data_IF_292579191542
#
_entry.id   IF_292579191542
#
_cell.length_a   1.000
_cell.length_b   1.000
_cell.length_c   1.000
_cell.angle_alpha   90.00
_cell.angle_beta   90.00
_cell.angle_gamma   90.00
#
_symmetry.space_group_name_H-M   'P 1'
#
loop_
_entity.id
_entity.type
_entity.pdbx_description
1 polymer ?
#
# COMPACT_ATOMS: atom_id res chain seq x y z
N UNK A 1 14.43 -42.02 -48.15
CA UNK A 1 14.58 -40.69 -47.49
C UNK A 1 13.94 -39.75 -46.96
N UNK A 2 12.95 -39.60 -47.89
CA UNK A 2 11.82 -38.55 -47.27
C UNK A 2 11.03 -39.01 -45.98
N UNK A 3 10.76 -40.36 -45.67
CA UNK A 3 9.94 -40.51 -44.03
C UNK A 3 10.97 -40.70 -43.21
N UNK A 4 11.87 -40.22 -42.82
CA UNK A 4 13.45 -39.74 -42.05
C UNK A 4 12.86 -38.51 -41.76
N UNK A 5 12.84 -37.37 -42.68
CA UNK A 5 12.96 -36.26 -43.48
C UNK A 5 11.23 -35.91 -42.55
N UNK A 6 10.63 -36.23 -42.75
CA UNK A 6 9.12 -35.78 -41.88
C UNK A 6 9.12 -36.51 -40.82
N UNK A 7 9.53 -37.42 -40.17
CA UNK A 7 9.64 -37.78 -39.12
C UNK A 7 10.49 -36.69 -38.04
N UNK A 8 11.33 -36.09 -38.71
CA UNK A 8 12.46 -35.37 -37.63
C UNK A 8 11.34 -33.89 -38.23
N UNK A 9 11.39 -33.16 -38.82
CA UNK A 9 10.45 -32.18 -39.10
C UNK A 9 9.67 -32.37 -38.28
N UNK A 10 8.86 -33.07 -37.84
CA UNK A 10 7.27 -33.29 -36.59
C UNK A 10 8.00 -33.44 -35.59
N UNK A 11 9.02 -34.10 -34.97
CA UNK A 11 9.65 -33.74 -33.97
C UNK A 11 9.99 -32.66 -33.28
N UNK A 12 10.93 -31.84 -34.45
CA UNK A 12 11.64 -30.16 -34.36
C UNK A 12 10.33 -29.24 -34.01
N UNK A 13 9.16 -29.57 -35.02
CA UNK A 13 7.44 -28.86 -34.61
C UNK A 13 7.33 -29.29 -33.45
N UNK A 14 7.32 -30.12 -33.05
CA UNK A 14 6.82 -30.81 -31.69
C UNK A 14 7.52 -29.69 -30.35
N UNK A 15 8.80 -29.91 -30.59
CA UNK A 15 9.33 -29.69 -29.72
C UNK A 15 9.83 -27.77 -29.76
N UNK A 16 9.43 -26.92 -30.97
CA UNK A 16 8.92 -25.88 -31.02
C UNK A 16 7.60 -25.22 -30.39
N UNK A 17 6.66 -26.35 -30.57
CA UNK A 17 5.31 -26.15 -29.65
C UNK A 17 5.67 -26.02 -28.24
N UNK A 18 6.56 -26.79 -27.34
CA UNK A 18 6.30 -26.63 -26.08
C UNK A 18 7.39 -25.92 -26.03
N UNK A 19 8.62 -25.50 -26.39
CA UNK A 19 9.73 -24.42 -26.31
C UNK A 19 9.07 -23.21 -26.17
N UNK A 20 8.12 -22.71 -27.07
CA UNK A 20 7.24 -21.17 -27.35
C UNK A 20 6.13 -21.78 -26.09
N UNK A 21 5.47 -22.55 -25.67
CA UNK A 21 4.40 -22.99 -24.84
C UNK A 21 4.87 -22.25 -23.59
N UNK A 22 6.30 -22.84 -23.11
CA UNK A 22 6.79 -22.65 -21.76
C UNK A 22 7.20 -21.49 -21.55
N UNK A 23 7.60 -20.73 -22.78
CA UNK A 23 8.83 -19.22 -22.96
C UNK A 23 7.67 -18.47 -22.37
N UNK A 24 6.24 -18.46 -23.12
CA UNK A 24 5.30 -17.48 -22.96
C UNK A 24 4.33 -17.73 -21.64
N UNK A 25 4.50 -18.85 -21.06
CA UNK A 25 4.29 -19.18 -19.92
C UNK A 25 5.17 -18.58 -18.66
N UNK A 26 6.58 -18.85 -18.97
CA UNK A 26 6.95 -18.45 -17.87
C UNK A 26 7.43 -16.98 -17.75
N UNK A 27 7.62 -16.07 -18.84
CA UNK A 27 7.19 -14.57 -18.73
C UNK A 27 5.90 -14.15 -18.54
N UNK A 28 4.69 -14.71 -18.96
CA UNK A 28 3.69 -14.22 -17.64
C UNK A 28 3.65 -14.34 -16.61
N UNK A 29 4.02 -15.73 -15.93
CA UNK A 29 4.58 -15.76 -14.28
C UNK A 29 4.76 -14.61 -14.19
N UNK A 30 6.12 -14.55 -14.46
CA UNK A 30 7.16 -13.27 -14.29
C UNK A 30 7.05 -11.67 -13.75
N UNK A 31 5.74 -11.56 -15.08
CA UNK A 31 4.58 -10.29 -15.16
C UNK A 31 4.07 -10.25 -13.74
N UNK A 32 3.39 -11.23 -13.98
CA UNK A 32 2.01 -11.31 -12.47
C UNK A 32 3.22 -11.16 -10.89
N UNK A 33 4.32 -12.20 -10.73
CA UNK A 33 5.19 -11.79 -9.77
C UNK A 33 5.56 -10.24 -9.42
N UNK A 34 5.75 -9.75 -10.70
CA UNK A 34 6.42 -8.51 -9.90
C UNK A 34 5.11 -7.56 -10.43
N UNK A 35 4.16 -7.58 -10.85
CA UNK A 35 3.05 -6.79 -10.19
C UNK A 35 2.12 -7.09 -8.62
N UNK A 36 2.16 -8.45 -8.53
CA UNK A 36 1.91 -8.76 -7.10
C UNK A 36 3.12 -8.34 -5.77
N UNK A 37 4.53 -8.22 -6.59
CA UNK A 37 5.10 -7.44 -5.60
C UNK A 37 5.27 -5.93 -5.49
N UNK A 38 4.52 -5.30 -6.47
CA UNK A 38 4.60 -4.15 -6.25
C UNK A 38 3.26 -3.28 -5.50
N UNK A 39 2.45 -4.59 -5.65
CA UNK A 39 0.70 -4.43 -4.99
C UNK A 39 1.09 -4.47 -3.46
N UNK A 40 2.48 -5.63 -2.71
CA UNK A 40 3.05 -6.11 -1.37
C UNK A 40 3.16 -4.64 -0.88
N UNK A 41 4.52 -4.18 -1.92
CA UNK A 41 4.96 -2.99 -1.20
C UNK A 41 4.32 -1.43 -1.17
N UNK A 42 3.35 -1.56 -2.32
CA UNK A 42 2.04 -0.33 -1.73
C UNK A 42 1.11 -0.31 -0.39
N UNK A 43 1.11 -1.63 -0.36
CA UNK A 43 0.24 -2.34 0.98
C UNK A 43 0.83 -1.94 2.17
N UNK A 44 2.05 -2.53 2.20
CA UNK A 44 2.94 -2.25 3.26
C UNK A 44 3.33 -0.91 3.70
N UNK A 45 3.23 -0.14 2.43
CA UNK A 45 3.57 1.80 3.01
C UNK A 45 2.10 2.06 3.51
N UNK A 46 1.34 1.91 2.81
CA UNK A 46 -0.07 1.77 3.39
C UNK A 46 -0.52 1.69 4.87
N UNK A 47 -0.68 0.34 5.28
CA UNK A 47 -0.19 0.20 6.73
C UNK A 47 0.54 0.60 7.40
N UNK A 48 2.41 0.98 6.99
CA UNK A 48 2.57 1.49 8.20
C UNK A 48 2.36 2.93 8.28
N UNK A 49 1.67 3.85 7.51
CA UNK A 49 1.34 5.10 7.51
C UNK A 49 -0.19 5.05 8.20
N UNK A 50 -0.98 3.89 8.03
CA UNK A 50 -2.14 3.67 9.10
C UNK A 50 -1.75 3.16 10.42
N UNK A 51 -0.79 2.60 10.69
CA UNK A 51 -0.28 2.25 11.97
C UNK A 51 0.15 3.52 13.00
N UNK A 52 0.66 4.69 12.16
CA UNK A 52 2.09 6.07 12.55
C UNK A 52 0.42 6.83 13.07
N UNK A 53 -0.16 6.86 12.21
CA UNK A 53 -1.62 7.67 12.39
C UNK A 53 -2.55 7.08 13.85
N UNK A 54 -2.43 5.91 13.89
CA UNK A 54 -3.35 5.52 15.36
C UNK A 54 -2.62 5.78 16.51
N UNK A 55 -0.89 5.35 16.18
CA UNK A 55 -0.50 5.73 17.41
C UNK A 55 -0.68 7.14 17.79
N UNK A 56 -0.40 8.02 16.51
CA UNK A 56 -0.68 9.81 16.89
C UNK A 56 -2.24 9.58 18.01
N UNK A 57 -2.63 9.03 17.16
CA UNK A 57 -4.53 9.25 17.33
C UNK A 57 -4.49 8.38 19.39
N UNK A 58 -3.93 7.56 19.08
CA UNK A 58 -3.70 6.79 20.54
C UNK A 58 -3.17 7.69 21.85
N UNK A 59 -2.30 8.69 21.29
CA UNK A 59 -1.61 9.02 22.26
C UNK A 59 -2.52 10.52 22.35
N UNK A 60 -3.04 11.14 21.56
CA UNK A 60 -3.95 12.28 21.27
C UNK A 60 -4.97 11.92 22.50
N UNK A 61 -5.70 10.38 22.49
CA UNK A 61 -6.87 9.61 23.35
C UNK A 61 -6.15 9.63 24.93
N UNK A 62 -5.11 9.08 25.25
CA UNK A 62 -4.42 8.45 26.37
C UNK A 62 -4.25 10.36 26.73
N UNK A 63 -3.60 11.25 26.39
CA UNK A 63 -3.67 12.74 27.16
C UNK A 63 -5.26 13.08 27.32
N UNK A 64 -6.30 12.93 26.58
CA UNK A 64 -7.41 13.21 27.04
C UNK A 64 -8.11 12.65 28.10
N UNK A 65 -7.65 11.56 27.88
CA UNK A 65 -7.96 10.57 29.57
C UNK A 65 -7.27 10.89 30.91
N UNK A 66 -6.16 11.22 30.43
CA UNK A 66 -5.43 11.65 31.39
C UNK A 66 -4.60 12.94 32.19
N UNK A 67 -5.18 14.23 31.21
CA UNK A 67 -5.20 15.26 31.67
C UNK A 67 -6.28 15.97 31.13
N UNK A 68 -7.05 16.11 32.45
CA UNK A 68 -8.12 17.36 32.30
C UNK A 68 -8.07 18.66 32.22
N UNK A 69 -7.15 19.24 32.14
CA UNK A 69 -6.38 20.91 31.78
C UNK A 69 -6.60 20.77 30.07
N UNK A 70 -6.24 19.92 29.68
CA UNK A 70 -6.14 19.17 28.14
C UNK A 70 -7.31 19.41 27.57
N UNK A 71 -8.24 18.43 28.23
CA UNK A 71 -9.53 18.36 27.86
C UNK A 71 -10.23 19.77 27.57
N UNK A 72 -10.47 20.28 28.97
CA UNK A 72 -10.40 21.67 28.84
C UNK A 72 -10.36 23.00 27.62
N UNK A 73 -9.44 22.86 27.20
CA UNK A 73 -7.98 23.32 26.49
C UNK A 73 -8.99 23.26 25.30
N UNK A 74 -9.06 21.80 25.14
CA UNK A 74 -9.59 21.43 23.78
C UNK A 74 -11.32 21.36 23.40
N UNK A 75 -11.88 21.38 24.54
CA UNK A 75 -13.60 21.06 24.52
C UNK A 75 -13.81 23.22 24.47
N UNK A 76 -13.11 23.98 24.99
CA UNK A 76 -12.63 25.30 24.81
C UNK A 76 -12.51 26.07 23.41
N UNK A 77 -11.08 25.76 22.57
CA UNK A 77 -11.43 25.58 21.62
C UNK A 77 -12.35 25.47 20.34
N UNK A 78 -12.71 24.18 20.63
CA UNK A 78 -14.29 23.64 19.90
C UNK A 78 -15.21 24.66 20.03
N UNK A 79 -15.48 24.82 21.32
CA UNK A 79 -16.54 26.08 21.64
C UNK A 79 -15.99 27.71 21.15
N UNK A 80 -14.88 27.78 21.00
CA UNK A 80 -15.04 29.44 20.85
C UNK A 80 -14.39 29.84 21.91
N UNK A 81 -14.03 29.66 22.78
CA UNK A 81 -14.37 30.43 24.52
C UNK A 81 -12.90 30.35 24.66
N UNK A 82 -12.47 31.79 25.15
CA UNK A 82 -11.48 32.19 26.02
C UNK A 82 -11.30 32.04 27.49
N UNK A 83 -9.61 32.02 27.66
CA UNK A 83 -9.94 32.12 28.97
C UNK A 83 -9.52 34.27 29.52
N UNK A 84 -9.82 34.51 30.36
CA UNK A 84 -9.56 35.92 30.35
C UNK A 84 -7.94 36.19 30.11
N UNK A 85 -6.71 35.64 30.27
CA UNK A 85 -5.70 35.79 30.04
C UNK A 85 -5.08 35.14 28.91
N UNK A 86 -5.46 34.32 27.81
CA UNK A 86 -5.51 33.91 25.97
C UNK A 86 -6.15 34.25 25.52
N UNK A 87 -5.07 35.00 24.54
CA UNK A 87 -5.22 35.40 23.25
C UNK A 87 -5.41 35.29 22.24
N UNK A 88 -6.78 34.82 21.13
CA UNK A 88 -7.06 33.96 20.17
C UNK A 88 -6.56 34.96 18.97
N UNK A 89 -5.22 34.50 18.37
CA UNK A 89 -5.47 35.18 17.11
C UNK A 89 -6.14 34.97 16.41
N UNK A 90 -7.00 35.79 15.46
CA UNK A 90 -8.26 35.10 13.98
C UNK A 90 -7.42 36.15 13.42
N UNK A 91 -6.32 34.95 12.54
CA UNK A 91 -6.14 36.07 11.08
C UNK A 91 -7.22 35.68 10.03
N UNK A 92 -7.64 37.42 9.80
CA UNK A 92 -8.70 36.90 8.85
C UNK A 92 -8.14 36.99 7.45
N UNK A 93 -8.27 35.91 6.18
CA UNK A 93 -7.63 36.33 5.28
C UNK A 93 -6.92 37.35 4.61
#
# INVERSE_FOLDING_TARGET
>A
MLIRQIIVTFYLLLFLSVGAGSAVFFWKTRQEYNQLRQVELATQRRLAEAEQRLRDQEHVLQRLRTDPAYVEMKIRQRLGYARPEEFIFRFDE
#
